data_IF_503163545528
#
_entry.id   IF_503163545528
#
_cell.length_a   1.000
_cell.length_b   1.000
_cell.length_c   1.000
_cell.angle_alpha   90.00
_cell.angle_beta   90.00
_cell.angle_gamma   90.00
#
_symmetry.space_group_name_H-M   'P 1'
#
loop_
_entity.id
_entity.type
_entity.pdbx_description
1 polymer ?
#
# COMPACT_ATOMS: atom_id res chain seq x y z
N UNK A 1 20.96 18.09 -22.06
CA UNK A 1 19.90 17.46 -21.93
C UNK A 1 20.12 16.44 -22.68
N UNK A 2 19.36 14.95 -22.26
CA UNK A 2 19.02 14.09 -23.38
C UNK A 2 18.49 14.56 -24.33
N UNK A 3 18.55 13.70 -25.60
CA UNK A 3 18.14 14.59 -26.58
C UNK A 3 16.97 13.43 -27.54
N UNK A 4 16.56 12.50 -26.60
CA UNK A 4 15.78 11.27 -26.82
C UNK A 4 14.05 11.95 -27.15
N UNK A 5 13.87 11.28 -28.52
CA UNK A 5 12.19 11.87 -28.67
C UNK A 5 11.24 11.17 -27.52
N UNK A 6 10.56 11.56 -27.00
CA UNK A 6 9.37 11.91 -26.21
C UNK A 6 8.31 10.66 -26.66
N UNK A 7 8.21 9.58 -26.53
CA UNK A 7 7.25 8.72 -26.82
C UNK A 7 6.04 8.77 -26.57
N UNK A 8 5.86 9.18 -25.05
CA UNK A 8 4.43 9.32 -24.31
C UNK A 8 4.40 11.17 -23.48
N UNK A 9 3.68 11.69 -23.42
CA UNK A 9 4.03 12.40 -22.28
C UNK A 9 2.61 12.75 -22.03
N UNK A 10 2.19 12.77 -20.63
CA UNK A 10 1.03 13.18 -19.51
C UNK A 10 0.87 14.31 -18.90
N UNK A 11 0.51 14.86 -19.13
CA UNK A 11 0.06 16.22 -18.13
C UNK A 11 -1.12 16.09 -16.64
N UNK A 12 -0.56 16.18 -15.70
CA UNK A 12 -0.88 16.07 -14.67
C UNK A 12 -0.65 16.93 -13.66
N UNK A 13 -2.68 17.35 -13.70
CA UNK A 13 -2.81 18.37 -12.09
C UNK A 13 -2.66 17.90 -10.89
N UNK A 14 -2.05 18.13 -9.88
CA UNK A 14 -2.46 17.57 -8.94
C UNK A 14 -2.48 17.85 -7.55
N UNK A 15 -3.72 18.13 -6.54
CA UNK A 15 -3.73 18.60 -5.47
C UNK A 15 -3.25 17.88 -4.21
N UNK A 16 -2.42 18.09 -3.24
CA UNK A 16 -1.85 16.92 -2.28
C UNK A 16 -2.33 17.52 -0.90
N UNK A 17 -3.02 16.91 0.36
CA UNK A 17 -3.18 16.96 1.15
C UNK A 17 -2.06 16.22 2.02
N UNK A 18 -1.96 16.47 2.99
CA UNK A 18 -0.94 15.68 4.30
C UNK A 18 -1.67 16.00 5.70
N UNK A 19 -2.22 14.91 6.09
CA UNK A 19 -2.78 14.75 7.37
C UNK A 19 -2.15 13.45 8.31
N UNK A 20 -1.72 13.80 9.41
CA UNK A 20 -1.08 12.90 10.53
C UNK A 20 -0.23 11.46 9.86
N UNK A 21 -0.30 10.64 9.33
CA UNK A 21 0.43 9.95 8.77
C UNK A 21 0.21 9.39 6.74
N UNK A 22 -0.43 10.16 6.49
CA UNK A 22 -1.30 9.89 5.45
C UNK A 22 -0.82 11.27 4.18
N UNK A 23 -0.55 10.65 3.19
CA UNK A 23 -0.69 11.56 1.85
C UNK A 23 -2.21 11.59 1.03
N UNK A 24 -2.63 12.31 1.01
CA UNK A 24 -3.57 12.30 -0.05
C UNK A 24 -3.81 12.96 -1.50
N UNK A 25 -2.81 12.28 -2.72
CA UNK A 25 -3.22 13.33 -4.11
C UNK A 25 -4.32 12.46 -4.55
N UNK A 26 -5.20 14.01 -4.48
CA UNK A 26 -6.34 14.14 -6.08
C UNK A 26 -5.28 14.44 -7.30
N UNK A 27 -5.44 13.85 -8.25
CA UNK A 27 -5.05 13.85 -9.33
C UNK A 27 -6.01 13.89 -10.79
N UNK A 28 -5.76 14.69 -11.61
CA UNK A 28 -6.58 14.88 -13.12
C UNK A 28 -4.82 14.53 -13.93
N UNK A 29 -5.39 13.69 -14.90
CA UNK A 29 -4.30 13.13 -15.56
C UNK A 29 -4.60 13.31 -17.16
N UNK A 30 -4.77 14.13 -17.88
CA UNK A 30 -4.45 14.06 -19.02
C UNK A 30 -3.52 13.29 -20.28
N UNK A 31 -4.24 12.52 -21.22
CA UNK A 31 -3.36 12.12 -21.99
C UNK A 31 -3.23 12.96 -23.16
N UNK A 32 -2.30 12.05 -24.12
CA UNK A 32 -1.64 12.94 -24.77
C UNK A 32 -2.35 13.34 -26.31
N UNK A 33 -2.20 14.71 -26.29
CA UNK A 33 -2.83 15.73 -27.44
C UNK A 33 -3.27 14.85 -28.39
N UNK A 34 -4.78 14.54 -29.15
CA UNK A 34 -4.73 13.87 -30.14
C UNK A 34 -4.84 14.38 -31.54
N UNK A 35 -4.21 14.55 -32.58
CA UNK A 35 -4.13 14.91 -33.55
C UNK A 35 -5.68 15.00 -34.19
N UNK A 36 -5.89 16.21 -34.52
CA UNK A 36 -7.33 16.44 -35.78
C UNK A 36 -7.66 15.23 -36.32
N UNK A 37 -8.45 14.64 -36.58
CA UNK A 37 -8.62 13.86 -37.76
C UNK A 37 -9.04 14.82 -39.14
N UNK A 38 -9.18 13.73 -39.68
CA UNK A 38 -9.33 14.17 -41.53
C UNK A 38 -10.71 15.37 -41.83
N UNK A 39 -11.31 15.16 -41.49
CA UNK A 39 -12.87 15.73 -41.29
C UNK A 39 -12.86 17.03 -40.19
N UNK A 40 -11.47 17.77 -39.45
CA UNK A 40 -11.52 18.64 -38.70
C UNK A 40 -11.84 18.84 -37.85
N UNK A 41 -12.78 17.29 -36.98
CA UNK A 41 -12.95 17.26 -35.67
C UNK A 41 -11.75 16.70 -34.77
N UNK A 42 -12.02 17.41 -33.55
CA UNK A 42 -10.93 16.79 -32.51
C UNK A 42 -11.54 16.12 -31.54
N UNK A 43 -10.93 14.71 -31.76
CA UNK A 43 -11.07 13.62 -30.55
C UNK A 43 -11.07 14.17 -29.57
N UNK A 44 -12.39 13.45 -28.33
CA UNK A 44 -12.16 13.25 -27.08
C UNK A 44 -11.12 13.49 -26.39
N UNK A 45 -10.14 14.15 -26.02
CA UNK A 45 -8.79 14.07 -24.96
C UNK A 45 -8.55 13.28 -23.75
N UNK A 46 -8.29 12.04 -23.68
CA UNK A 46 -8.32 10.67 -22.81
C UNK A 46 -8.39 11.57 -21.28
N UNK A 47 -8.80 11.22 -20.32
CA UNK A 47 -8.98 12.49 -18.87
C UNK A 47 -9.14 11.14 -17.67
N UNK A 48 -8.56 10.92 -16.88
CA UNK A 48 -8.51 10.45 -15.68
C UNK A 48 -8.27 11.07 -14.58
N UNK A 49 -9.40 10.83 -13.42
CA UNK A 49 -8.71 11.25 -12.17
C UNK A 49 -9.04 10.01 -11.48
N UNK A 50 -7.83 10.33 -10.84
CA UNK A 50 -6.74 9.38 -9.88
C UNK A 50 -6.69 9.65 -7.99
N UNK A 51 -7.25 9.14 -7.25
CA UNK A 51 -6.83 9.20 -5.99
C UNK A 51 -5.99 8.43 -5.70
N UNK A 52 -5.09 9.01 -4.82
CA UNK A 52 -3.78 7.96 -3.85
C UNK A 52 -3.61 8.39 -2.70
N UNK A 53 -3.67 7.28 -1.63
CA UNK A 53 -3.47 7.43 -0.46
C UNK A 53 -1.79 6.70 0.19
N UNK A 54 -1.07 7.62 0.51
CA UNK A 54 0.25 7.59 1.13
C UNK A 54 0.67 7.31 2.23
N UNK A 55 1.49 6.72 2.56
CA UNK A 55 2.28 6.76 4.40
C UNK A 55 3.21 7.97 3.89
N UNK A 56 3.12 8.85 5.14
CA UNK A 56 4.21 9.86 4.71
C UNK A 56 5.82 9.26 5.21
N UNK A 57 5.47 8.16 6.04
CA UNK A 57 6.96 7.33 6.25
C UNK A 57 6.29 5.95 6.19
N UNK A 58 7.03 4.89 4.88
CA UNK A 58 7.09 3.65 5.06
C UNK A 58 7.55 3.00 6.61
N UNK A 59 8.19 3.52 7.25
CA UNK A 59 9.12 2.94 8.45
C UNK A 59 8.21 2.33 9.13
N UNK A 60 7.34 3.26 9.55
CA UNK A 60 5.87 2.68 10.71
C UNK A 60 5.35 1.65 10.02
N UNK A 61 5.23 1.20 8.92
CA UNK A 61 4.19 -0.16 8.33
C UNK A 61 5.58 -1.15 8.42
N UNK A 62 7.10 -1.23 8.57
CA UNK A 62 7.93 -2.25 8.85
C UNK A 62 7.80 -2.22 10.23
N UNK A 63 7.86 -1.45 11.20
CA UNK A 63 7.63 -1.82 12.71
C UNK A 63 6.04 -1.97 13.26
N UNK A 64 4.93 -1.49 12.39
CA UNK A 64 3.88 -2.60 12.70
C UNK A 64 3.94 -3.82 12.44
N UNK A 65 4.45 -4.25 11.29
CA UNK A 65 4.17 -5.38 10.98
C UNK A 65 5.44 -6.55 11.91
N UNK A 66 6.26 -5.98 12.79
CA UNK A 66 7.41 -6.59 13.46
C UNK A 66 6.68 -7.01 14.82
N UNK A 67 5.64 -5.84 15.03
CA UNK A 67 5.16 -6.12 16.25
C UNK A 67 3.55 -7.20 15.97
N UNK A 68 3.01 -7.01 14.79
CA UNK A 68 1.95 -8.03 14.63
C UNK A 68 2.84 -9.79 14.36
N UNK A 69 3.88 -9.53 14.09
CA UNK A 69 4.90 -11.36 14.25
C UNK A 69 5.39 -11.49 15.33
N UNK A 70 5.39 -10.56 16.11
CA UNK A 70 5.86 -10.84 17.64
C UNK A 70 4.81 -11.06 18.87
N UNK A 71 3.31 -10.57 18.12
CA UNK A 71 2.42 -10.45 19.26
C UNK A 71 1.68 -12.50 18.72
N UNK A 72 1.77 -13.04 17.37
CA UNK A 72 1.76 -13.76 16.94
C UNK A 72 2.53 -14.96 17.69
N UNK A 73 3.71 -14.75 17.63
CA UNK A 73 4.66 -15.91 18.52
C UNK A 73 4.40 -16.05 19.85
N UNK A 74 3.60 -14.37 20.77
CA UNK A 74 3.70 -14.84 22.05
C UNK A 74 2.03 -15.60 21.93
N UNK A 75 1.36 -15.55 21.41
CA UNK A 75 0.08 -15.87 21.39
C UNK A 75 0.27 -17.22 21.25
N UNK A 76 1.08 -17.94 20.29
CA UNK A 76 1.44 -19.11 19.83
C UNK A 76 2.44 -20.07 21.10
N UNK A 77 2.99 -19.03 21.56
CA UNK A 77 3.63 -19.76 22.86
C UNK A 77 2.90 -19.71 23.84
N UNK A 78 2.13 -19.04 23.99
CA UNK A 78 1.17 -19.15 25.36
C UNK A 78 0.28 -20.49 25.19
N UNK A 79 -0.36 -20.74 23.83
CA UNK A 79 -1.37 -22.21 23.32
C UNK A 79 -0.11 -23.10 23.43
N UNK A 80 1.48 -23.60 23.48
CA UNK A 80 2.10 -24.58 23.69
C UNK A 80 2.45 -24.97 25.43
N UNK A 81 2.46 -23.54 25.86
CA UNK A 81 2.78 -23.83 27.03
C UNK A 81 1.06 -24.43 27.91
N UNK A 82 0.28 -23.66 27.68
CA UNK A 82 -1.11 -24.32 28.13
C UNK A 82 -1.30 -26.03 27.88
N UNK A 83 -0.64 -27.05 26.60
CA UNK A 83 -0.55 -28.08 26.78
C UNK A 83 0.14 -28.79 27.36
N UNK A 84 1.47 -28.51 27.01
CA UNK A 84 2.29 -29.64 28.60
C UNK A 84 2.05 -29.46 30.46
N UNK A 85 1.27 -28.17 30.60
CA UNK A 85 0.60 -28.50 31.50
C UNK A 85 -0.33 -29.06 32.20
N UNK A 86 -0.97 -29.72 31.60
CA UNK A 86 -1.85 -30.76 31.53
C UNK A 86 -1.38 -32.06 31.62
N UNK A 87 -0.41 -32.06 30.72
CA UNK A 87 0.60 -33.38 30.79
C UNK A 87 1.31 -34.35 32.03
N UNK A 88 1.14 -33.02 33.04
CA UNK A 88 2.08 -33.53 34.42
C UNK A 88 1.18 -33.64 35.86
N UNK A 89 -0.15 -34.28 35.72
CA UNK A 89 -0.75 -34.60 36.85
C UNK A 89 -1.30 -35.92 36.58
N UNK A 90 -0.15 -37.09 36.30
CA UNK A 90 -0.71 -38.52 36.69
C UNK A 90 0.75 -39.07 36.97
N UNK A 91 1.08 -39.84 37.88
CA UNK A 91 2.14 -40.67 37.64
C UNK A 91 2.72 -40.80 39.47
N UNK A 92 2.00 -40.52 40.31
CA UNK A 92 3.12 -41.20 41.49
C UNK A 92 1.21 -41.16 42.54
N UNK A 93 0.61 -42.80 42.40
CA UNK A 93 0.77 -43.80 43.46
C UNK A 93 0.86 -45.17 43.67
N UNK A 94 2.39 -45.85 43.97
CA UNK A 94 3.20 -46.74 43.99
C UNK A 94 2.58 -46.72 45.43
N UNK A 95 1.84 -47.92 45.61
CA UNK A 95 1.60 -49.34 47.02
C UNK A 95 0.18 -50.12 46.84
#
# INVERSE_FOLDING_TARGET
MPNGQHVFERNKNRLSYSHQLFKIDLTQVKGPEKQRLSDGTLPSQDLTHELEVEFLDPRILLEEKLKIENQQNTCAVESEYSIEAFADVHSDNNI
#
